data_IF_898117358681
#
_entry.id   IF_898117358681
#
_cell.length_a   1.000
_cell.length_b   1.000
_cell.length_c   1.000
_cell.angle_alpha   90.00
_cell.angle_beta   90.00
_cell.angle_gamma   90.00
#
_symmetry.space_group_name_H-M   'P 1'
#
loop_
_entity.id
_entity.type
_entity.pdbx_description
1 polymer ?
#
# COMPACT_ATOMS: atom_id res chain seq x y z
N UNK A 1 -16.35 -14.83 -8.12
CA UNK A 1 -17.01 -13.34 -7.07
C UNK A 1 -17.05 -13.85 -6.08
N UNK A 2 -17.47 -13.13 -4.89
CA UNK A 2 -17.82 -13.49 -3.46
C UNK A 2 -19.00 -12.66 -3.03
N UNK A 3 -19.73 -13.41 -2.27
CA UNK A 3 -21.02 -13.22 -2.05
C UNK A 3 -21.23 -13.35 -0.58
N UNK A 4 -21.67 -11.94 0.07
CA UNK A 4 -21.92 -11.90 1.40
C UNK A 4 -23.02 -11.53 2.20
N UNK A 5 -23.49 -12.27 3.05
CA UNK A 5 -24.62 -11.39 3.50
C UNK A 5 -24.89 -10.29 4.08
N UNK A 6 -26.12 -9.64 3.74
CA UNK A 6 -25.85 -8.37 4.31
C UNK A 6 -26.45 -7.98 5.92
N UNK A 7 -25.34 -8.51 7.04
CA UNK A 7 -26.03 -8.27 8.08
C UNK A 7 -25.39 -6.75 8.71
N UNK A 8 -26.27 -5.57 8.85
CA UNK A 8 -26.45 -4.31 9.21
C UNK A 8 -25.71 -4.00 10.23
N UNK A 9 -24.39 -3.88 10.15
CA UNK A 9 -23.38 -3.33 11.59
C UNK A 9 -22.24 -2.69 10.49
N UNK A 10 -22.42 -1.28 10.48
CA UNK A 10 -21.45 -0.86 9.85
C UNK A 10 -20.01 -0.40 11.19
N UNK A 11 -19.15 -1.27 10.53
CA UNK A 11 -17.61 -0.92 11.40
C UNK A 11 -17.11 -0.77 10.47
N UNK A 12 -16.14 0.80 10.49
CA UNK A 12 -15.31 1.25 9.82
C UNK A 12 -14.11 0.38 10.82
N UNK A 13 -13.84 -0.02 10.64
CA UNK A 13 -12.46 -0.80 11.29
C UNK A 13 -11.07 -1.21 11.07
N UNK A 14 -11.08 -1.15 8.96
CA UNK A 14 -9.85 -2.35 8.83
C UNK A 14 -8.71 -1.01 8.47
N UNK A 15 -9.28 0.48 8.49
CA UNK A 15 -7.99 1.34 8.16
C UNK A 15 -6.89 1.47 9.44
N UNK A 16 -7.58 1.12 10.65
CA UNK A 16 -6.46 1.36 11.77
C UNK A 16 -5.46 0.64 12.68
N UNK A 17 -5.59 -0.53 11.50
CA UNK A 17 -4.60 -1.77 11.99
C UNK A 17 -3.24 -0.99 11.46
N UNK A 18 -3.41 -1.31 9.88
CA UNK A 18 -2.35 -0.95 9.36
C UNK A 18 -1.69 0.36 10.14
N UNK A 19 -2.08 1.27 10.51
CA UNK A 19 -1.25 2.18 10.63
C UNK A 19 -0.52 1.81 12.29
N UNK A 20 -1.45 1.29 13.49
CA UNK A 20 -0.55 0.87 14.12
C UNK A 20 0.36 0.04 14.07
N UNK A 21 0.99 -1.00 13.02
CA UNK A 21 1.78 -1.41 12.76
C UNK A 21 3.08 -0.88 12.59
N UNK A 22 2.41 0.15 11.40
CA UNK A 22 3.93 0.70 10.57
C UNK A 22 4.46 2.15 11.51
N UNK A 23 3.38 2.48 12.70
CA UNK A 23 3.59 3.38 13.45
C UNK A 23 4.31 2.91 14.43
N UNK A 24 4.03 1.49 15.28
CA UNK A 24 4.82 0.60 16.05
C UNK A 24 6.34 0.59 15.46
N UNK A 25 6.53 0.01 14.55
CA UNK A 25 8.09 0.05 13.70
C UNK A 25 8.35 1.16 13.30
N UNK A 26 8.11 2.26 13.19
CA UNK A 26 8.46 3.32 12.98
C UNK A 26 8.88 3.82 14.00
N UNK A 27 8.48 3.86 15.46
CA UNK A 27 8.67 4.43 16.80
C UNK A 27 9.58 3.81 17.04
N UNK A 28 10.16 2.23 17.10
CA UNK A 28 11.41 1.63 17.67
C UNK A 28 12.55 2.35 16.60
N UNK A 29 12.22 3.00 16.05
CA UNK A 29 13.43 3.52 14.81
C UNK A 29 13.61 5.12 15.59
N UNK A 30 12.48 5.69 15.84
CA UNK A 30 12.89 7.18 16.76
C UNK A 30 13.54 6.86 18.15
N UNK A 31 13.23 5.75 18.59
CA UNK A 31 13.97 6.13 20.15
C UNK A 31 15.45 5.85 20.16
N UNK A 32 16.39 6.00 18.65
CA UNK A 32 17.68 6.14 18.60
C UNK A 32 17.59 7.54 18.73
N UNK A 33 18.60 8.05 20.00
CA UNK A 33 18.35 9.61 20.32
C UNK A 33 19.36 10.33 19.60
N UNK A 34 19.44 9.76 18.31
CA UNK A 34 20.34 10.93 17.13
C UNK A 34 19.39 11.38 15.88
N UNK A 35 19.87 12.85 15.53
CA UNK A 35 19.21 13.54 14.55
C UNK A 35 19.86 12.84 13.21
N UNK A 36 19.40 11.32 13.03
CA UNK A 36 19.45 10.76 11.96
C UNK A 36 18.35 11.28 10.93
N UNK A 37 18.88 11.92 9.92
CA UNK A 37 17.84 12.02 8.65
C UNK A 37 17.70 10.77 7.66
N UNK A 38 16.72 10.11 7.81
CA UNK A 38 16.09 9.16 6.90
C UNK A 38 15.77 9.23 5.25
N UNK A 39 16.13 8.31 4.65
CA UNK A 39 15.52 8.64 3.02
C UNK A 39 14.66 7.69 3.02
N UNK A 40 13.07 8.11 2.90
CA UNK A 40 11.96 7.48 2.24
C UNK A 40 11.99 7.30 1.41
N UNK A 41 11.34 6.19 0.76
CA UNK A 41 11.27 6.15 -1.03
C UNK A 41 9.99 5.43 -1.07
N UNK A 42 8.82 6.31 -1.62
CA UNK A 42 7.38 5.98 -1.67
C UNK A 42 7.06 5.51 -3.35
N UNK A 43 6.91 4.42 -3.27
CA UNK A 43 6.04 3.74 -4.44
C UNK A 43 4.16 4.02 -4.41
N UNK A 44 4.03 5.11 -5.52
CA UNK A 44 2.28 5.46 -5.44
C UNK A 44 2.02 5.53 -6.82
N UNK A 45 0.92 6.03 -7.10
CA UNK A 45 0.35 6.54 -8.53
C UNK A 45 1.16 8.24 -8.38
N UNK A 46 0.72 8.60 -9.51
CA UNK A 46 1.93 9.77 -10.09
C UNK A 46 1.46 11.24 -8.66
N UNK A 47 1.93 11.68 -8.24
CA UNK A 47 1.68 12.33 -7.01
C UNK A 47 0.68 13.58 -7.42
N UNK A 48 0.76 14.47 -8.10
CA UNK A 48 -0.71 15.19 -8.94
C UNK A 48 -1.69 14.62 -9.21
N UNK A 49 -1.89 13.17 -8.92
CA UNK A 49 -3.43 12.42 -9.46
C UNK A 49 -3.85 12.04 -8.21
N UNK A 50 -3.09 12.53 -6.79
CA UNK A 50 -4.16 12.04 -5.62
C UNK A 50 -4.83 12.93 -5.12
N UNK A 51 -5.71 12.70 -4.37
CA UNK A 51 -6.71 13.56 -3.56
C UNK A 51 -6.50 13.97 -1.98
N UNK A 52 -5.97 15.31 -2.48
CA UNK A 52 -5.07 16.06 -1.03
C UNK A 52 -5.76 15.62 0.13
N UNK A 53 -6.96 15.83 0.71
CA UNK A 53 -7.82 16.10 1.12
C UNK A 53 -8.20 14.50 2.27
N UNK A 54 -7.55 13.33 1.30
CA UNK A 54 -8.54 11.96 1.58
C UNK A 54 -6.92 11.03 1.27
N UNK A 55 -6.27 11.41 0.93
CA UNK A 55 -4.94 10.65 1.17
C UNK A 55 -3.80 10.22 2.09
N UNK A 56 -4.08 9.07 2.74
CA UNK A 56 -3.08 8.38 3.97
C UNK A 56 -1.89 8.42 3.52
N UNK A 57 -1.25 8.27 2.21
CA UNK A 57 -0.01 8.45 1.93
C UNK A 57 0.59 9.74 1.91
N UNK A 58 -0.30 10.74 1.28
CA UNK A 58 0.11 12.17 1.78
C UNK A 58 0.74 12.29 3.16
N UNK A 59 -0.48 11.77 3.92
CA UNK A 59 -0.19 11.70 5.60
C UNK A 59 0.76 11.30 5.96
N UNK A 60 1.53 10.03 5.30
CA UNK A 60 2.35 9.87 6.05
C UNK A 60 3.79 10.27 5.57
N UNK A 61 4.07 10.96 4.30
CA UNK A 61 4.75 11.80 3.72
C UNK A 61 5.13 12.99 4.47
N UNK A 62 4.40 13.36 5.19
CA UNK A 62 4.07 14.94 5.59
C UNK A 62 4.79 14.49 7.13
N UNK A 63 4.03 12.97 7.77
CA UNK A 63 4.71 13.22 8.93
C UNK A 63 6.12 12.46 8.99
N UNK A 64 6.60 12.22 7.83
CA UNK A 64 8.05 12.03 7.76
C UNK A 64 9.32 13.33 7.77
N UNK A 65 8.36 14.02 6.73
CA UNK A 65 9.24 15.05 6.15
C UNK A 65 8.94 16.45 7.60
N UNK A 66 8.05 16.55 8.35
CA UNK A 66 8.18 16.68 9.97
C UNK A 66 9.47 16.19 10.81
N UNK A 67 9.46 15.34 10.55
CA UNK A 67 10.78 14.55 11.72
C UNK A 67 12.49 14.93 11.19
N UNK A 68 11.96 15.89 9.82
CA UNK A 68 13.29 15.79 9.15
C UNK A 68 13.75 15.23 8.06
N UNK A 69 13.09 13.98 7.69
CA UNK A 69 13.25 12.82 7.10
C UNK A 69 13.07 13.11 5.18
N UNK A 70 14.00 12.85 4.53
CA UNK A 70 13.52 13.04 3.11
C UNK A 70 12.90 12.05 2.54
N UNK A 71 12.18 13.01 1.61
CA UNK A 71 10.87 11.95 0.73
C UNK A 71 10.96 11.78 -0.84
N UNK A 72 11.07 11.10 -0.91
CA UNK A 72 11.13 10.77 -2.19
C UNK A 72 10.40 9.98 -3.52
N UNK A 73 9.33 10.80 -4.22
CA UNK A 73 8.26 9.76 -4.83
C UNK A 73 8.96 8.88 -6.46
N UNK A 74 8.37 7.77 -6.85
CA UNK A 74 8.30 7.32 -7.78
C UNK A 74 6.54 6.00 -7.68
N UNK A 75 6.81 5.91 -9.33
CA UNK A 75 5.76 5.11 -10.28
C UNK A 75 5.97 3.61 -9.60
N UNK A 76 6.03 2.97 -10.73
CA UNK A 76 5.62 1.81 -10.82
C UNK A 76 6.70 1.56 -12.56
N UNK A 77 5.86 2.65 -13.16
CA UNK A 77 7.12 2.78 -14.57
C UNK A 77 8.73 3.24 -14.08
N UNK A 78 8.93 3.48 -13.66
CA UNK A 78 9.90 4.12 -13.10
C UNK A 78 11.04 2.97 -12.18
N UNK A 79 10.83 2.41 -11.87
CA UNK A 79 11.16 0.98 -11.26
C UNK A 79 12.05 -0.03 -12.43
N UNK A 80 13.43 0.06 -12.30
CA UNK A 80 13.65 -0.99 -13.36
C UNK A 80 15.01 -1.88 -12.41
N UNK A 81 15.44 -2.95 -12.96
CA UNK A 81 17.03 -3.70 -12.79
C UNK A 81 17.56 -3.53 -13.75
N UNK A 82 18.89 -3.27 -13.43
CA UNK A 82 20.13 -2.90 -14.44
C UNK A 82 20.86 -4.28 -13.75
N UNK A 83 21.62 -5.52 -14.53
CA UNK A 83 22.93 -5.88 -13.89
C UNK A 83 22.42 -6.58 -12.82
N UNK A 84 21.35 -6.80 -12.23
CA UNK A 84 20.88 -7.42 -10.91
C UNK A 84 20.54 -6.67 -9.68
N UNK A 85 20.88 -5.13 -10.52
CA UNK A 85 20.39 -4.12 -9.25
C UNK A 85 19.54 -3.03 -9.62
N UNK A 86 18.65 -3.23 -8.65
CA UNK A 86 17.41 -2.47 -8.71
C UNK A 86 17.40 -0.53 -8.32
N UNK A 87 17.42 -0.04 -9.16
CA UNK A 87 17.34 1.02 -9.30
C UNK A 87 16.03 2.24 -10.06
N UNK A 88 15.70 3.22 -9.35
CA UNK A 88 14.28 3.90 -9.54
C UNK A 88 14.82 5.29 -10.10
N UNK A 89 13.92 6.07 -10.77
CA UNK A 89 14.00 7.33 -11.34
C UNK A 89 12.96 7.80 -10.06
N UNK A 90 13.67 8.80 -9.49
CA UNK A 90 12.62 9.47 -8.28
C UNK A 90 12.90 10.39 -8.21
N UNK A 91 11.38 11.31 -7.71
CA UNK A 91 11.69 12.68 -7.87
C UNK A 91 11.52 13.09 -5.89
N UNK A 92 12.37 13.76 -5.57
CA UNK A 92 12.72 14.24 -4.50
C UNK A 92 11.86 15.45 -4.38
N UNK A 93 10.73 15.87 -3.20
CA UNK A 93 9.43 16.47 -2.75
C UNK A 93 9.97 16.95 -1.56
N UNK A 94 9.85 18.32 -1.42
CA UNK A 94 8.53 18.84 -0.34
C UNK A 94 6.82 19.08 0.00
N UNK A 95 6.60 18.81 0.63
CA UNK A 95 5.12 18.98 0.74
C UNK A 95 4.61 19.87 1.85
N UNK A 96 3.48 19.94 1.06
CA UNK A 96 2.42 21.06 2.40
C UNK A 96 1.19 20.28 2.86
N UNK A 97 0.65 20.47 4.07
CA UNK A 97 -0.75 20.60 4.30
C UNK A 97 -1.55 21.40 3.89
N UNK A 98 -1.65 21.34 2.16
CA UNK A 98 -2.56 22.34 1.53
C UNK A 98 -2.88 21.65 0.58
N UNK A 99 -4.43 21.67 0.25
CA UNK A 99 -5.61 21.01 -0.51
C UNK A 99 -4.92 21.75 -2.12
N UNK A 100 -4.50 22.75 -2.59
CA UNK A 100 -4.36 23.32 -3.85
C UNK A 100 -3.25 23.30 -4.00
N UNK A 101 -1.99 22.91 -3.21
CA UNK A 101 -0.44 22.77 -3.46
C UNK A 101 -0.14 21.86 -2.39
N UNK A 102 -0.38 20.84 -2.79
CA UNK A 102 0.77 19.81 -1.68
C UNK A 102 1.94 19.31 -1.80
N UNK A 103 2.53 19.29 -3.21
CA UNK A 103 3.82 19.17 -3.53
C UNK A 103 4.48 20.27 -4.06
N UNK A 104 6.03 19.87 -3.75
CA UNK A 104 7.14 21.04 -5.30
C UNK A 104 7.92 19.83 -4.92
N UNK A 105 8.29 19.62 -6.37
CA UNK A 105 9.28 18.60 -7.16
C UNK A 105 10.67 20.04 -6.69
N UNK A 106 11.91 18.72 -6.08
CA UNK A 106 12.86 19.58 -5.78
C UNK A 106 14.34 19.12 -6.85
N UNK A 107 14.25 17.86 -7.22
CA UNK A 107 14.51 17.16 -7.94
C UNK A 107 14.08 16.22 -8.59
N UNK A 108 15.05 15.58 -9.57
CA UNK A 108 14.39 14.64 -10.25
C UNK A 108 15.86 14.13 -10.92
N UNK A 109 16.06 12.66 -10.00
CA UNK A 109 17.41 11.60 -10.34
C UNK A 109 17.11 10.26 -10.45
N UNK A 110 17.68 9.25 -10.99
CA UNK A 110 18.31 7.91 -10.41
C UNK A 110 18.88 8.21 -9.24
N UNK A 111 18.10 6.91 -8.90
CA UNK A 111 18.57 6.29 -6.91
C UNK A 111 18.72 5.10 -7.28
N UNK A 112 19.98 4.34 -6.59
CA UNK A 112 19.91 2.58 -6.02
C UNK A 112 18.82 2.85 -5.04
N UNK A 113 18.17 1.94 -5.15
CA UNK A 113 17.50 1.25 -4.11
C UNK A 113 17.99 1.09 -2.70
N UNK A 114 19.05 1.12 -2.83
CA UNK A 114 19.94 1.01 -1.68
C UNK A 114 20.20 2.23 -0.51
N UNK A 115 19.97 3.34 -1.49
CA UNK A 115 20.29 4.87 -0.51
C UNK A 115 18.52 4.66 0.22
N UNK A 116 18.07 4.08 0.25
CA UNK A 116 16.72 4.62 1.11
C UNK A 116 16.69 3.76 2.41
N UNK A 117 16.58 4.27 3.32
CA UNK A 117 16.38 3.85 4.44
C UNK A 117 15.03 2.50 4.79
N UNK A 118 14.28 3.27 3.48
CA UNK A 118 12.86 2.22 3.68
C UNK A 118 12.11 2.54 2.74
N UNK A 119 11.73 1.58 1.85
CA UNK A 119 10.34 2.06 0.75
C UNK A 119 9.10 1.63 1.54
N UNK A 120 8.15 2.21 0.86
CA UNK A 120 6.48 2.13 1.00
C UNK A 120 5.84 1.72 0.03
N UNK A 121 5.42 0.55 0.16
CA UNK A 121 4.12 0.07 -1.44
C UNK A 121 3.03 0.88 -1.00
N UNK A 122 2.77 1.67 -2.02
CA UNK A 122 1.11 2.69 -1.79
C UNK A 122 0.82 2.90 -2.81
N UNK A 123 0.97 2.53 -3.98
CA UNK A 123 0.42 2.25 -5.34
C UNK A 123 -1.28 1.17 -5.09
N UNK A 124 -1.82 2.33 -5.93
CA UNK A 124 -3.07 1.47 -5.42
C UNK A 124 -3.90 0.96 -6.65
N UNK A 125 -4.68 0.02 -6.37
CA UNK A 125 -5.51 -0.41 -7.44
C UNK A 125 -5.37 -0.17 -8.65
N UNK A 126 -5.09 -1.34 -9.64
CA UNK A 126 -5.41 -2.53 -9.92
C UNK A 126 -4.42 -3.38 -9.59
N UNK A 127 -4.66 -4.46 -8.88
CA UNK A 127 -3.66 -6.12 -9.05
C UNK A 127 -3.66 -6.46 -10.26
N UNK A 128 -2.93 -5.96 -10.81
CA UNK A 128 -2.93 -6.10 -12.32
C UNK A 128 -1.18 -7.38 -12.08
N UNK A 129 -0.68 -7.74 -13.49
CA UNK A 129 0.32 -8.20 -13.73
C UNK A 129 1.84 -7.36 -13.66
N UNK A 130 1.27 -5.98 -13.58
CA UNK A 130 1.89 -4.43 -13.52
C UNK A 130 2.65 -4.40 -11.69
N UNK A 131 1.14 -4.73 -11.36
CA UNK A 131 1.35 -5.05 -9.99
C UNK A 131 2.42 -5.57 -9.16
N UNK A 132 1.84 -6.17 -9.45
CA UNK A 132 2.75 -8.13 -9.37
C UNK A 132 4.27 -8.13 -9.93
N UNK A 133 4.62 -7.65 -10.82
CA UNK A 133 5.87 -7.64 -11.80
C UNK A 133 6.82 -6.26 -10.43
N UNK A 134 6.09 -5.22 -10.08
CA UNK A 134 6.79 -4.35 -9.23
C UNK A 134 6.50 -4.66 -7.85
N UNK A 135 5.78 -5.99 -7.36
CA UNK A 135 6.38 -6.41 -5.82
C UNK A 135 7.71 -7.25 -6.17
N UNK A 136 7.96 -7.65 -7.24
CA UNK A 136 8.74 -8.98 -7.40
C UNK A 136 9.77 -8.02 -7.27
N UNK A 137 10.21 -6.87 -8.10
CA UNK A 137 11.27 -5.86 -7.95
C UNK A 137 11.18 -5.16 -6.73
N UNK A 138 10.71 -5.02 -5.82
CA UNK A 138 10.45 -4.55 -4.27
C UNK A 138 11.00 -5.03 -3.51
N UNK A 139 10.69 -6.68 -3.79
CA UNK A 139 11.19 -7.99 -3.09
C UNK A 139 12.74 -8.55 -3.25
N UNK A 140 13.22 -7.94 -4.51
CA UNK A 140 14.82 -7.71 -4.41
C UNK A 140 15.36 -6.40 -3.76
N UNK A 141 14.66 -5.28 -3.74
CA UNK A 141 15.17 -4.22 -2.66
C UNK A 141 14.95 -4.77 -1.14
N UNK A 142 14.20 -5.56 -0.33
CA UNK A 142 14.07 -6.22 0.06
C UNK A 142 14.73 -6.93 0.58
N UNK A 143 15.78 -7.76 -0.02
CA UNK A 143 16.72 -8.84 -0.02
C UNK A 143 18.19 -8.08 0.24
N UNK A 144 18.28 -7.18 -0.53
CA UNK A 144 19.19 -5.80 -0.04
C UNK A 144 19.64 -5.61 1.39
N UNK A 145 18.42 -5.94 2.13
CA UNK A 145 18.54 -5.21 3.72
C UNK A 145 17.84 -3.71 3.82
N UNK A 146 17.13 -3.33 2.31
CA UNK A 146 16.25 -2.49 2.95
C UNK A 146 14.77 -2.64 3.49
N UNK A 147 14.18 -2.74 3.96
CA UNK A 147 12.65 -2.29 4.60
C UNK A 147 12.03 -2.58 3.45
N UNK A 148 10.61 -2.78 3.32
CA UNK A 148 9.87 -2.68 2.39
C UNK A 148 8.58 -3.07 3.12
N UNK A 149 7.62 -1.79 3.11
CA UNK A 149 6.17 -1.79 4.27
C UNK A 149 5.23 -1.67 2.69
N UNK A 150 4.12 -2.18 2.46
CA UNK A 150 4.07 -3.52 3.12
C UNK A 150 4.89 -4.34 2.18
N UNK A 151 5.34 -5.76 2.98
CA UNK A 151 6.05 -6.80 2.54
C UNK A 151 5.66 -7.30 0.80
N UNK A 152 6.51 -7.29 0.20
CA UNK A 152 6.48 -7.50 -1.37
C UNK A 152 5.23 -8.85 -0.80
N UNK A 153 5.98 -10.13 -0.46
CA UNK A 153 5.41 -11.47 -0.40
C UNK A 153 4.05 -11.77 -0.32
N UNK A 154 3.54 -10.30 1.13
CA UNK A 154 2.49 -10.54 1.76
C UNK A 154 1.38 -9.78 1.38
N UNK A 155 1.50 -8.71 0.38
CA UNK A 155 1.17 -7.81 -0.97
C UNK A 155 0.11 -9.18 -1.53
N UNK A 156 1.31 -10.01 -2.17
CA UNK A 156 0.78 -11.28 -3.25
C UNK A 156 0.12 -12.32 -2.75
N UNK A 157 -0.04 -12.77 -1.68
CA UNK A 157 -0.32 -13.57 -0.99
C UNK A 157 -1.47 -13.26 0.03
N UNK A 158 -2.00 -12.15 0.52
CA UNK A 158 -2.94 -11.79 1.34
C UNK A 158 -3.58 -10.37 0.84
N UNK A 159 -5.07 -11.52 -0.48
CA UNK A 159 -5.93 -10.93 -1.30
C UNK A 159 -6.69 -10.67 -0.03
N UNK A 160 -7.16 -9.15 -0.44
CA UNK A 160 -7.99 -8.17 0.47
C UNK A 160 -9.55 -9.48 0.94
N UNK A 161 -9.66 -10.16 -0.29
CA UNK A 161 -11.17 -10.49 -0.23
C UNK A 161 -11.09 -12.00 0.43
N UNK A 162 -10.24 -13.07 0.00
CA UNK A 162 -9.76 -13.83 0.79
C UNK A 162 -9.32 -14.20 1.73
N UNK A 163 -7.71 -12.99 1.81
CA UNK A 163 -7.52 -13.15 3.40
C UNK A 163 -7.92 -13.21 4.85
N UNK A 164 -9.46 -12.75 4.33
CA UNK A 164 -10.25 -12.52 5.34
C UNK A 164 -10.91 -13.50 6.18
N UNK A 165 -10.99 -14.76 4.98
CA UNK A 165 -11.63 -15.89 5.55
C UNK A 165 -10.87 -16.45 6.36
N UNK A 166 -10.06 -16.20 6.37
CA UNK A 166 -8.72 -17.10 7.85
C UNK A 166 -9.21 -16.68 9.20
N UNK A 167 -10.27 -15.77 9.37
CA UNK A 167 -10.52 -14.90 10.38
C UNK A 167 -12.66 -14.92 10.15
N UNK A 168 -12.71 -16.40 10.12
CA UNK A 168 -14.23 -16.64 10.28
C UNK A 168 -15.18 -16.02 11.37
N UNK A 169 -14.42 -15.61 12.79
CA UNK A 169 -15.33 -14.70 13.28
C UNK A 169 -15.07 -13.42 12.95
N UNK A 170 -14.72 -12.81 12.48
CA UNK A 170 -14.73 -12.06 11.94
C UNK A 170 -15.99 -11.03 10.29
N UNK A 171 -16.11 -12.34 9.77
CA UNK A 171 -16.84 -12.18 8.70
C UNK A 171 -18.33 -12.92 8.71
N UNK A 172 -18.91 -12.55 8.03
CA UNK A 172 -20.56 -12.57 8.01
C UNK A 172 -20.51 -14.38 7.13
N UNK A 173 -21.85 -14.69 6.73
CA UNK A 173 -21.72 -15.64 6.16
C UNK A 173 -21.39 -15.18 4.44
N UNK A 174 -20.51 -16.44 3.67
CA UNK A 174 -20.32 -15.94 2.56
C UNK A 174 -20.11 -16.94 2.00
N UNK A 175 -19.52 -16.87 0.21
CA UNK A 175 -19.67 -17.74 -0.89
C UNK A 175 -18.89 -17.17 -1.70
N UNK A 176 -17.58 -17.88 -2.20
CA UNK A 176 -16.63 -17.71 -3.29
C UNK A 176 -17.04 -18.55 -4.27
N UNK A 177 -17.21 -18.12 -5.79
CA UNK A 177 -17.63 -19.60 -6.53
C UNK A 177 -17.64 -18.05 -7.99
N UNK A 178 -17.77 -19.03 -9.02
CA UNK A 178 -18.20 -18.71 -10.16
C UNK A 178 -19.23 -19.09 -10.51
N UNK A 179 -19.67 -20.07 -10.30
CA UNK A 179 -21.09 -21.12 -10.31
C UNK A 179 -22.16 -20.05 -10.38
N UNK A 180 -23.09 -19.64 -11.24
CA UNK A 180 -24.14 -19.02 -11.30
C UNK A 180 -25.12 -19.51 -10.18
N UNK A 181 -25.43 -20.36 -10.40
CA UNK A 181 -26.54 -21.52 -9.33
C UNK A 181 -26.36 -21.59 -7.82
N UNK A 182 -24.86 -21.54 -7.88
CA UNK A 182 -24.50 -21.87 -6.39
C UNK A 182 -24.64 -20.35 -5.76
N UNK A 183 -24.77 -19.26 -6.65
CA UNK A 183 -24.67 -17.93 -6.44
C UNK A 183 -25.86 -17.22 -5.88
N UNK A 184 -26.84 -17.59 -6.68
CA UNK A 184 -28.38 -17.91 -7.12
C UNK A 184 -28.82 -18.46 -5.52
N UNK A 185 -28.77 -19.74 -5.04
CA UNK A 185 -28.64 -20.46 -4.07
C UNK A 185 -28.45 -19.88 -2.46
N UNK A 186 -27.06 -19.29 -2.63
CA UNK A 186 -26.68 -18.65 -1.50
C UNK A 186 -27.54 -17.21 -0.96
N UNK A 187 -28.05 -16.68 -2.36
CA UNK A 187 -28.96 -15.55 -2.30
C UNK A 187 -30.65 -15.58 -1.83
N UNK A 188 -30.98 -17.04 -1.81
CA UNK A 188 -32.24 -16.97 -1.79
C UNK A 188 -32.30 -17.62 0.06
N UNK A 189 -30.68 -18.28 0.23
CA UNK A 189 -30.83 -18.68 1.49
C UNK A 189 -30.38 -17.46 2.50
N UNK A 190 -30.00 -16.51 2.02
CA UNK A 190 -29.66 -15.14 3.05
C UNK A 190 -30.31 -14.49 3.03
N UNK A 191 -30.90 -13.84 1.63
CA UNK A 191 -31.78 -12.44 1.40
C UNK A 191 -30.64 -11.84 0.82
N UNK A 192 -30.93 -10.71 1.71
CA UNK A 192 -29.84 -9.78 0.93
C UNK A 192 -28.36 -9.95 1.02
N UNK A 193 -27.52 -9.78 -0.20
CA UNK A 193 -26.31 -9.85 -0.50
C UNK A 193 -25.64 -8.99 -0.92
N UNK A 194 -24.45 -8.72 -1.13
CA UNK A 194 -23.61 -8.00 -1.63
C UNK A 194 -22.29 -8.87 -2.25
N UNK A 195 -22.64 -8.84 -3.79
CA UNK A 195 -21.65 -9.09 -4.58
C UNK A 195 -20.47 -8.19 -4.78
N UNK A 196 -19.04 -9.06 -5.01
CA UNK A 196 -17.74 -8.38 -5.15
C UNK A 196 -17.25 -9.29 -6.10
N UNK A 197 -16.57 -8.53 -7.35
CA UNK A 197 -15.83 -9.69 -7.89
C UNK A 197 -14.38 -9.96 -7.24
N UNK A 198 -13.62 -10.85 -7.27
CA UNK A 198 -12.54 -11.11 -7.47
C UNK A 198 -11.12 -9.79 -7.34
N UNK A 199 -11.53 -9.89 -8.97
CA UNK A 199 -10.48 -8.88 -9.30
C UNK A 199 -11.45 -7.37 -10.41
N UNK A 200 -10.88 -6.16 -10.03
CA UNK A 200 -11.15 -5.50 -10.40
C UNK A 200 -11.15 -5.42 -11.84
#
# INVERSE_FOLDING_TARGET
>A
MLAVSGDGTKRNSTESWQWVLILTKMSSWANRGDNLTYRIGVLMDPIDSINPKKDSTLAMMLAAQARGWHVSVFTQADLYIEDGEVSVFVSDVTLFDDTDKWFDVLDRRTAKATEFDCVLMRKDPPFDMEYIYATYLLELIEKTGVPVLNRPASIRDCNEKLFALQFPQCTPSHLVSRNQEKLKSFHQKHGDVIYKPLVH
#
